data_IF_319609174232
#
_entry.id   IF_319609174232
#
_cell.length_a   1.000
_cell.length_b   1.000
_cell.length_c   1.000
_cell.angle_alpha   90.00
_cell.angle_beta   90.00
_cell.angle_gamma   90.00
#
_symmetry.space_group_name_H-M   'P 1'
#
loop_
_entity.id
_entity.type
_entity.pdbx_description
1 polymer ?
#
# COMPACT_ATOMS: atom_id res chain seq x y z
N UNK A 1 -1.61 0.32 -24.91
CA UNK A 1 -0.98 0.05 -23.79
C UNK A 1 -1.19 1.56 -22.86
N UNK A 2 -1.49 1.25 -21.63
CA UNK A 2 -2.19 2.55 -21.09
C UNK A 2 -1.30 2.93 -20.02
N UNK A 3 -0.31 3.67 -19.45
CA UNK A 3 0.15 4.01 -17.95
C UNK A 3 -0.62 4.48 -17.14
N UNK A 4 -1.43 4.17 -15.77
CA UNK A 4 -1.84 4.61 -15.11
C UNK A 4 -1.20 5.00 -14.00
N UNK A 5 -1.37 6.36 -13.59
CA UNK A 5 -0.63 7.32 -12.43
C UNK A 5 -1.52 6.92 -10.79
N UNK A 6 -0.62 6.72 -9.91
CA UNK A 6 -1.36 6.86 -8.83
C UNK A 6 -1.38 8.00 -8.13
N UNK A 7 -2.68 8.19 -7.73
CA UNK A 7 -3.31 9.15 -7.04
C UNK A 7 -3.06 8.89 -5.16
N UNK A 8 -1.95 9.26 -4.65
CA UNK A 8 -1.86 9.03 -3.40
C UNK A 8 -2.79 9.91 -2.27
N UNK A 9 -3.73 10.81 -2.69
CA UNK A 9 -4.97 11.56 -1.69
C UNK A 9 -6.12 10.41 -1.87
N UNK A 10 -6.39 9.31 -2.71
CA UNK A 10 -7.61 7.96 -2.75
C UNK A 10 -6.59 7.22 -2.64
N UNK A 11 -5.77 6.52 -2.75
CA UNK A 11 -5.07 5.04 -2.20
C UNK A 11 -4.51 5.26 -0.93
N UNK A 12 -4.86 3.93 -0.54
CA UNK A 12 -3.76 3.42 0.97
C UNK A 12 -2.87 2.46 0.83
N UNK A 13 -1.99 1.94 1.11
CA UNK A 13 -1.29 0.64 1.03
C UNK A 13 -1.56 0.32 2.55
N UNK A 14 -2.23 -0.15 3.10
CA UNK A 14 -2.80 -0.62 4.21
C UNK A 14 -2.59 -2.42 4.61
N UNK A 15 -2.06 -2.34 5.46
CA UNK A 15 -2.57 -3.71 6.55
C UNK A 15 -2.98 -3.98 7.61
N UNK A 16 -3.42 -5.23 8.48
CA UNK A 16 -3.63 -5.17 9.40
C UNK A 16 -3.62 -7.05 10.05
N UNK A 17 -3.19 -6.86 11.50
CA UNK A 17 -2.71 -8.11 11.95
C UNK A 17 -3.43 -7.75 13.34
N UNK A 18 -3.57 -9.33 13.59
CA UNK A 18 -4.46 -9.89 14.86
C UNK A 18 -3.37 -9.63 16.24
N UNK A 19 -3.74 -9.01 17.36
CA UNK A 19 -2.95 -8.72 18.25
C UNK A 19 -3.66 -9.70 19.03
N UNK A 20 -2.53 -10.64 20.13
CA UNK A 20 -3.34 -11.54 21.13
C UNK A 20 -4.75 -12.14 20.87
N UNK A 21 -4.92 -12.24 19.36
CA UNK A 21 -6.39 -12.86 19.09
C UNK A 21 -7.66 -11.78 19.34
N UNK A 22 -7.31 -10.82 20.12
CA UNK A 22 -8.38 -9.67 20.88
C UNK A 22 -8.49 -8.70 20.25
N UNK A 23 -7.76 -8.22 19.68
CA UNK A 23 -7.51 -6.52 19.18
C UNK A 23 -6.74 -6.84 17.56
N UNK A 24 -6.98 -5.81 16.77
CA UNK A 24 -6.40 -5.80 15.26
C UNK A 24 -5.10 -4.14 15.66
N UNK A 25 -4.05 -4.53 15.12
CA UNK A 25 -3.62 -3.30 14.61
C UNK A 25 -3.58 -3.22 13.40
N UNK A 26 -3.77 -2.03 13.04
CA UNK A 26 -4.14 -1.68 11.76
C UNK A 26 -2.61 -0.59 11.67
N UNK A 27 -2.23 -0.75 9.90
CA UNK A 27 -1.28 0.01 9.91
C UNK A 27 -0.91 0.36 8.38
N UNK A 28 -0.46 1.51 8.12
CA UNK A 28 -0.18 2.10 6.99
C UNK A 28 1.32 2.49 5.91
N UNK A 29 1.62 2.10 4.86
CA UNK A 29 2.77 2.66 4.88
C UNK A 29 2.52 4.46 4.03
N UNK A 30 3.16 5.42 4.18
CA UNK A 30 2.81 6.33 3.59
C UNK A 30 3.43 7.15 2.62
N UNK A 31 4.45 6.92 2.12
CA UNK A 31 5.40 6.55 1.26
C UNK A 31 5.59 5.29 0.13
N UNK A 32 5.24 5.60 -0.54
CA UNK A 32 4.94 4.37 -1.53
C UNK A 32 4.44 4.96 -3.30
N UNK A 33 4.83 4.17 -4.26
CA UNK A 33 4.35 4.33 -5.10
C UNK A 33 3.97 3.50 -6.67
N UNK A 34 3.00 3.19 -7.39
CA UNK A 34 2.69 2.09 -8.06
C UNK A 34 2.68 2.40 -9.55
N UNK A 35 3.07 1.44 -10.49
CA UNK A 35 2.96 2.10 -11.73
C UNK A 35 2.28 0.39 -12.24
N UNK A 36 1.03 0.79 -12.76
CA UNK A 36 0.58 0.03 -13.12
C UNK A 36 0.58 0.31 -14.80
N UNK A 37 0.46 -0.65 -15.91
CA UNK A 37 -0.01 -0.69 -17.21
C UNK A 37 -0.92 -1.63 -17.38
N UNK A 38 -1.55 -1.60 -19.14
CA UNK A 38 -2.44 -2.63 -19.40
C UNK A 38 -3.06 -1.82 -20.67
N UNK A 39 -4.01 -2.58 -20.97
CA UNK A 39 -5.49 -2.35 -21.83
C UNK A 39 -6.54 -2.44 -20.96
N UNK A 40 -7.41 -1.12 -20.86
CA UNK A 40 -8.80 -1.23 -20.29
C UNK A 40 -9.78 -1.80 -20.60
N UNK A 41 -9.42 -2.97 -22.05
CA UNK A 41 -10.49 -3.27 -22.75
C UNK A 41 -10.22 -5.08 -22.40
N UNK A 42 -9.08 -4.87 -21.85
CA UNK A 42 -8.09 -6.57 -21.56
C UNK A 42 -7.79 -6.56 -20.18
N UNK A 43 -8.34 -6.91 -19.27
CA UNK A 43 -7.73 -6.79 -17.51
C UNK A 43 -6.71 -8.18 -17.48
N UNK A 44 -6.66 -8.92 -18.75
CA UNK A 44 -5.49 -10.20 -18.59
C UNK A 44 -3.84 -9.10 -18.93
N UNK A 45 -4.10 -7.87 -19.47
CA UNK A 45 -2.58 -7.37 -20.04
C UNK A 45 -2.09 -6.90 -18.42
N UNK A 46 -2.85 -6.73 -17.49
CA UNK A 46 -2.57 -5.89 -16.37
C UNK A 46 -1.18 -6.09 -15.79
N UNK A 47 -0.28 -4.98 -15.54
CA UNK A 47 1.01 -5.63 -14.97
C UNK A 47 1.09 -4.40 -14.08
N UNK A 48 1.35 -4.69 -12.76
CA UNK A 48 1.93 -3.96 -11.89
C UNK A 48 3.22 -3.67 -11.21
N UNK A 49 3.65 -2.86 -10.90
CA UNK A 49 4.71 -2.88 -9.88
C UNK A 49 4.55 -2.02 -8.47
N UNK A 50 5.01 -2.28 -7.10
CA UNK A 50 4.57 -1.18 -6.46
C UNK A 50 5.79 -1.12 -5.51
N UNK A 51 6.66 0.24 -5.23
CA UNK A 51 7.82 0.45 -4.50
C UNK A 51 6.97 1.15 -3.17
N UNK A 52 7.75 0.40 -1.85
CA UNK A 52 7.07 1.12 -0.35
C UNK A 52 8.59 1.45 -0.04
N UNK A 53 8.50 3.01 0.49
CA UNK A 53 9.33 3.33 1.44
C UNK A 53 9.17 1.86 3.27
N UNK A 54 10.09 1.43 3.74
CA UNK A 54 9.11 0.29 4.59
C UNK A 54 9.51 1.51 5.78
N UNK A 55 10.35 2.29 6.54
CA UNK A 55 10.28 3.19 7.39
C UNK A 55 9.42 4.43 7.13
N UNK A 56 8.22 4.75 6.38
CA UNK A 56 6.91 5.20 5.84
C UNK A 56 5.84 4.81 6.83
N UNK A 57 6.06 3.47 7.79
CA UNK A 57 5.00 2.79 8.49
C UNK A 57 4.29 3.50 9.31
N UNK A 58 2.84 3.67 9.55
CA UNK A 58 2.85 4.41 10.47
C UNK A 58 1.46 3.35 10.91
N UNK A 59 1.38 3.13 12.01
CA UNK A 59 0.35 2.24 13.17
C UNK A 59 -0.15 3.07 14.14
N UNK A 60 -0.26 4.06 13.53
CA UNK A 60 -1.08 5.38 14.79
C UNK A 60 -0.16 5.05 16.42
N UNK A 61 1.16 4.57 16.57
CA UNK A 61 2.18 4.25 17.54
C UNK A 61 3.79 4.41 17.32
N UNK A 62 4.31 5.64 18.00
CA UNK A 62 5.34 5.85 17.19
C UNK A 62 6.72 4.69 17.73
N UNK A 63 6.17 4.44 19.46
CA UNK A 63 7.21 3.24 19.88
C UNK A 63 7.44 1.96 19.01
N UNK A 64 6.15 1.17 18.38
CA UNK A 64 5.87 0.02 17.60
C UNK A 64 6.53 0.83 16.09
N UNK A 65 6.29 1.85 15.48
CA UNK A 65 7.06 2.08 14.24
C UNK A 65 8.22 2.36 14.28
N UNK A 66 9.22 2.56 15.59
CA UNK A 66 10.42 2.21 15.41
C UNK A 66 10.87 0.86 15.98
N UNK A 67 10.52 0.42 16.38
CA UNK A 67 10.73 -1.36 16.87
C UNK A 67 11.02 -2.18 15.91
#
# INVERSE_FOLDING_TARGET
>A
MTKFNLDTVHSTFGFSIKHLMVSKIRGTFKDYDIQLIGDVGDASSLSAVATIKVDSVDTGNADRDQH
#
